data_IF_295110746036
#
_entry.id   IF_295110746036
#
_cell.length_a   1.000
_cell.length_b   1.000
_cell.length_c   1.000
_cell.angle_alpha   90.00
_cell.angle_beta   90.00
_cell.angle_gamma   90.00
#
_symmetry.space_group_name_H-M   'P 1'
#
loop_
_entity.id
_entity.type
_entity.pdbx_description
1 polymer ?
#
# COMPACT_ATOMS: atom_id res chain seq x y z
N UNK A 1 -20.29 13.58 7.48
CA UNK A 1 -20.59 12.61 8.19
C UNK A 1 -20.75 11.56 7.81
N UNK A 2 -23.04 12.13 8.11
CA UNK A 2 -23.96 10.77 7.74
C UNK A 2 -23.46 10.74 5.68
N UNK A 3 -23.55 11.41 5.16
CA UNK A 3 -23.43 11.43 3.43
C UNK A 3 -22.31 10.62 3.36
N UNK A 4 -21.23 10.42 3.88
CA UNK A 4 -19.97 9.95 3.62
C UNK A 4 -20.52 7.87 4.25
N UNK A 5 -20.69 8.01 4.93
CA UNK A 5 -21.28 7.11 5.94
C UNK A 5 -22.30 6.37 4.82
N UNK A 6 -23.35 7.23 3.85
CA UNK A 6 -24.70 6.64 3.55
C UNK A 6 -23.74 6.23 2.16
N UNK A 7 -22.78 7.16 1.52
CA UNK A 7 -22.25 6.78 0.32
C UNK A 7 -21.37 5.40 0.66
N UNK A 8 -20.46 5.04 1.17
CA UNK A 8 -19.92 3.82 1.60
C UNK A 8 -20.56 2.51 1.83
N UNK A 9 -22.11 2.78 2.73
CA UNK A 9 -23.04 1.54 2.39
C UNK A 9 -22.72 1.62 0.71
N UNK A 10 -23.53 2.20 0.48
CA UNK A 10 -24.33 2.44 -1.34
C UNK A 10 -23.35 1.75 -2.03
N UNK A 11 -22.05 1.83 -1.84
CA UNK A 11 -21.09 1.51 -3.11
C UNK A 11 -20.15 0.05 -2.24
N UNK A 12 -20.66 -0.57 -1.22
CA UNK A 12 -19.84 -1.41 -0.74
C UNK A 12 -20.10 -2.64 -1.34
N UNK A 13 -21.36 -3.02 -1.71
CA UNK A 13 -21.73 -3.87 -2.70
C UNK A 13 -20.86 -3.86 -4.40
N UNK A 14 -20.74 -2.84 -4.88
CA UNK A 14 -19.77 -2.87 -5.90
C UNK A 14 -17.84 -2.54 -5.91
N UNK A 15 -17.94 -2.43 -4.43
CA UNK A 15 -16.57 -2.38 -4.19
C UNK A 15 -15.63 -3.44 -4.52
N UNK A 16 -15.98 -5.06 -4.73
CA UNK A 16 -14.98 -5.86 -5.62
C UNK A 16 -14.79 -5.77 -6.97
N UNK A 17 -16.11 -5.26 -7.42
CA UNK A 17 -15.77 -5.04 -8.58
C UNK A 17 -15.16 -3.91 -9.49
N UNK A 18 -14.95 -2.72 -8.51
CA UNK A 18 -14.50 -1.39 -8.61
C UNK A 18 -12.92 -1.71 -8.28
N UNK A 19 -13.09 -2.47 -7.68
CA UNK A 19 -11.23 -3.23 -7.45
C UNK A 19 -10.80 -3.91 -8.37
N UNK A 20 -11.36 -4.67 -8.69
CA UNK A 20 -10.88 -5.34 -10.12
C UNK A 20 -10.56 -4.66 -11.58
N UNK A 21 -11.58 -3.51 -11.78
CA UNK A 21 -11.55 -2.80 -12.73
C UNK A 21 -10.41 -1.84 -12.38
N UNK A 22 -10.06 -1.22 -11.41
CA UNK A 22 -9.28 -0.18 -11.47
C UNK A 22 -7.69 -1.14 -11.00
N UNK A 23 -7.55 -2.46 -10.94
CA UNK A 23 -6.35 -2.96 -10.84
C UNK A 23 -6.28 -3.49 -12.71
N UNK A 24 -7.02 -4.11 -12.89
CA UNK A 24 -6.98 -4.52 -14.46
C UNK A 24 -6.59 -3.20 -15.17
N UNK A 25 -6.89 -2.42 -15.24
CA UNK A 25 -7.24 -0.77 -16.01
C UNK A 25 -5.21 -0.75 -15.56
N UNK A 26 -4.91 -0.67 -14.56
CA UNK A 26 -3.50 -0.77 -14.19
C UNK A 26 -2.43 -1.51 -14.54
N UNK A 27 -2.70 -2.42 -14.13
CA UNK A 27 -1.99 -3.78 -14.99
C UNK A 27 -1.89 -3.49 -16.54
N UNK A 28 -3.13 -3.32 -17.15
CA UNK A 28 -3.01 -3.01 -18.74
C UNK A 28 -2.16 -1.47 -18.86
N UNK A 29 -2.88 -0.29 -18.33
CA UNK A 29 -2.24 0.55 -19.15
C UNK A 29 -1.27 1.31 -18.25
N UNK A 30 -0.73 0.92 -16.85
CA UNK A 30 -0.17 1.50 -15.88
C UNK A 30 -0.31 2.96 -15.71
N UNK A 31 -1.41 3.44 -15.49
CA UNK A 31 -1.86 5.14 -15.62
C UNK A 31 -1.91 4.86 -13.88
N UNK A 32 -1.08 5.75 -13.41
CA UNK A 32 -1.24 6.12 -11.72
C UNK A 32 -2.57 6.64 -11.35
N UNK A 33 -3.51 7.39 -11.74
CA UNK A 33 -4.66 7.56 -11.30
C UNK A 33 -5.32 6.49 -10.61
N UNK A 34 -5.30 5.16 -11.40
CA UNK A 34 -5.80 3.63 -10.70
C UNK A 34 -5.34 3.38 -9.58
N UNK A 35 -4.11 4.05 -9.44
CA UNK A 35 -3.23 3.23 -7.91
C UNK A 35 -3.65 4.19 -6.69
N UNK A 36 -4.18 5.95 -7.09
CA UNK A 36 -4.70 6.96 -6.36
C UNK A 36 -5.99 6.45 -6.44
N UNK A 37 -6.80 6.05 -6.85
CA UNK A 37 -8.35 5.70 -7.12
C UNK A 37 -8.17 4.42 -5.71
N UNK A 38 -7.58 3.53 -5.95
CA UNK A 38 -6.91 2.44 -5.46
C UNK A 38 -6.70 2.77 -3.49
N UNK A 39 -6.15 3.79 -3.38
CA UNK A 39 -5.28 4.03 -2.45
C UNK A 39 -6.45 5.08 -1.58
N UNK A 40 -7.41 5.67 -2.11
CA UNK A 40 -8.74 6.61 -1.69
C UNK A 40 -9.53 4.62 -1.50
N UNK A 41 -9.88 4.13 -2.20
CA UNK A 41 -10.57 2.73 -1.43
C UNK A 41 -10.14 2.25 -0.24
N UNK A 42 -8.96 2.07 -0.03
CA UNK A 42 -8.48 1.18 0.75
C UNK A 42 -8.10 2.43 2.14
N UNK A 43 -8.47 3.59 1.93
CA UNK A 43 -8.56 4.46 2.98
C UNK A 43 -9.87 4.51 3.65
N UNK A 44 -11.41 4.50 2.01
CA UNK A 44 -12.05 4.73 2.68
C UNK A 44 -12.67 3.21 3.11
N UNK A 45 -12.49 2.20 2.99
CA UNK A 45 -13.07 1.06 3.46
C UNK A 45 -12.26 0.08 4.12
N UNK A 46 -11.44 0.55 4.44
CA UNK A 46 -10.44 -0.02 5.78
C UNK A 46 -10.83 0.91 7.00
N UNK A 47 -10.86 2.26 6.65
CA UNK A 47 -11.29 3.07 8.05
C UNK A 47 -12.22 2.90 8.62
N UNK A 48 -12.23 2.77 10.50
CA UNK A 48 -13.31 2.43 11.21
C UNK A 48 -14.32 3.28 11.20
N UNK A 49 -15.52 2.92 11.64
CA UNK A 49 -16.67 3.33 11.57
C UNK A 49 -16.84 4.38 12.73
N UNK A 50 -16.62 6.06 12.17
CA UNK A 50 -16.46 6.46 13.30
C UNK A 50 -17.84 6.55 14.51
N UNK A 51 -18.67 5.99 14.11
CA UNK A 51 -19.94 5.80 14.88
C UNK A 51 -20.08 4.49 15.55
N UNK A 52 -19.00 3.56 15.64
CA UNK A 52 -19.23 2.27 16.48
C UNK A 52 -17.48 2.40 17.23
N UNK A 53 -17.54 3.01 18.62
CA UNK A 53 -16.77 3.02 19.33
C UNK A 53 -16.45 1.46 19.53
N UNK A 54 -14.72 0.93 19.33
CA UNK A 54 -14.69 -0.27 19.64
C UNK A 54 -14.73 -1.40 18.09
N UNK A 55 -15.27 -0.94 17.31
CA UNK A 55 -15.22 -1.82 15.83
C UNK A 55 -13.68 -1.81 15.12
N UNK A 56 -13.93 -3.27 15.04
CA UNK A 56 -12.43 -3.40 14.36
C UNK A 56 -12.03 -2.83 13.49
N UNK A 57 -10.83 -2.41 13.22
CA UNK A 57 -10.48 -2.00 12.02
C UNK A 57 -9.78 -3.04 11.09
N UNK A 58 -10.16 -3.89 11.20
CA UNK A 58 -9.42 -5.02 10.30
C UNK A 58 -11.15 -5.09 9.21
N UNK A 59 -10.36 -5.16 8.21
CA UNK A 59 -11.66 -5.05 6.79
C UNK A 59 -12.21 -6.66 6.96
N UNK A 60 -13.78 -6.10 6.72
CA UNK A 60 -13.81 -8.44 6.74
C UNK A 60 -13.19 -9.23 5.73
N UNK A 61 -13.28 -10.06 6.09
CA UNK A 61 -12.18 -11.56 5.38
C UNK A 61 -12.39 -11.18 3.47
N UNK A 62 -13.46 -11.22 3.25
CA UNK A 62 -14.51 -10.88 2.28
C UNK A 62 -13.11 -9.81 0.85
N UNK A 63 -13.01 -8.45 2.12
CA UNK A 63 -12.69 -7.14 1.41
C UNK A 63 -11.46 -7.41 1.79
N UNK A 64 -10.54 -7.70 2.86
CA UNK A 64 -9.25 -8.26 2.77
C UNK A 64 -8.65 -8.98 1.62
N UNK A 65 -9.38 -9.95 1.13
CA UNK A 65 -8.86 -10.67 -0.01
C UNK A 65 -9.16 -10.30 -1.08
N UNK A 66 -9.54 -9.24 -1.03
CA UNK A 66 -9.80 -8.45 -2.68
C UNK A 66 -8.80 -7.28 -2.37
N UNK A 67 -8.53 -6.83 -0.95
CA UNK A 67 -7.44 -5.96 -0.84
C UNK A 67 -5.94 -6.63 -1.49
N UNK A 68 -5.63 -7.63 -0.58
CA UNK A 68 -4.60 -8.41 -1.07
C UNK A 68 -4.32 -8.82 -2.13
N UNK A 69 -5.31 -9.47 -3.57
CA UNK A 69 -5.04 -9.80 -4.32
C UNK A 69 -4.78 -8.35 -5.51
N UNK A 70 -5.33 -7.19 -5.28
CA UNK A 70 -4.96 -5.72 -5.74
C UNK A 70 -4.08 -5.26 -5.66
N UNK A 71 -3.58 -4.92 -4.52
CA UNK A 71 -1.79 -5.15 -3.67
C UNK A 71 -0.99 -5.92 -4.51
N UNK A 72 -1.06 -7.24 -4.65
CA UNK A 72 -0.17 -8.31 -5.20
C UNK A 72 -0.12 -7.83 -6.32
N UNK A 73 -0.95 -7.52 -7.62
CA UNK A 73 -0.94 -7.68 -8.76
C UNK A 73 -0.56 -6.28 -9.39
N UNK A 74 -1.12 -5.36 -8.56
CA UNK A 74 -0.44 -3.88 -8.50
C UNK A 74 0.68 -3.43 -8.18
N UNK A 75 1.53 -4.03 -6.96
CA UNK A 75 2.94 -3.92 -6.91
C UNK A 75 3.31 -4.84 -7.70
N UNK A 76 3.48 -6.41 -8.37
CA UNK A 76 4.09 -6.88 -9.53
C UNK A 76 4.07 -5.89 -10.76
N UNK A 77 3.31 -5.31 -11.02
CA UNK A 77 2.80 -4.91 -12.10
C UNK A 77 4.04 -3.47 -12.25
N UNK A 78 4.05 -2.85 -11.06
CA UNK A 78 4.21 -1.43 -10.77
C UNK A 78 5.65 -2.54 -11.23
N UNK A 79 6.34 -3.36 -10.21
CA UNK A 79 8.15 -3.48 -9.93
C UNK A 79 8.39 -4.19 -11.18
N UNK A 80 7.27 -4.54 -12.41
CA UNK A 80 8.03 -5.17 -13.85
C UNK A 80 7.88 -3.98 -14.32
N UNK A 81 7.20 -2.87 -14.34
CA UNK A 81 7.84 -1.43 -14.88
C UNK A 81 8.53 -0.58 -14.44
N UNK A 82 8.96 -0.37 -13.45
CA UNK A 82 10.22 -0.08 -12.59
C UNK A 82 11.37 -0.21 -12.79
N UNK A 83 11.73 -1.92 -12.96
CA UNK A 83 12.49 -2.63 -13.52
C UNK A 83 13.00 -2.64 -15.08
N UNK A 84 12.22 -1.86 -15.82
CA UNK A 84 12.20 -1.91 -17.25
C UNK A 84 12.84 -0.58 -17.32
N UNK A 85 12.44 0.43 -16.69
CA UNK A 85 12.80 1.37 -17.37
C UNK A 85 13.53 2.81 -16.04
N UNK A 86 14.32 3.76 -16.16
CA UNK A 86 14.61 4.40 -14.88
C UNK A 86 13.42 5.04 -13.87
N UNK A 87 13.90 4.80 -12.58
CA UNK A 87 12.43 5.86 -11.86
C UNK A 87 12.18 7.25 -12.34
N UNK A 88 13.56 8.19 -13.19
CA UNK A 88 12.95 9.60 -13.61
C UNK A 88 12.36 9.41 -14.51
N UNK A 89 11.73 8.25 -15.63
CA UNK A 89 10.68 8.34 -16.70
C UNK A 89 9.17 7.22 -16.27
N UNK A 90 9.31 7.33 -15.07
CA UNK A 90 8.16 6.41 -14.06
C UNK A 90 8.00 7.10 -12.87
N UNK A 91 8.40 8.28 -12.46
CA UNK A 91 8.05 8.79 -11.38
C UNK A 91 6.70 8.98 -10.79
N UNK A 92 5.88 9.07 -11.51
CA UNK A 92 4.49 9.22 -10.81
C UNK A 92 3.65 8.04 -11.08
N UNK A 93 4.25 6.81 -11.34
CA UNK A 93 3.75 5.31 -11.11
C UNK A 93 4.67 5.09 -9.79
N UNK A 94 5.88 5.57 -9.57
CA UNK A 94 6.56 4.68 -8.31
C UNK A 94 6.16 5.68 -7.16
N UNK A 95 5.93 7.40 -7.34
CA UNK A 95 5.10 8.24 -6.49
C UNK A 95 3.56 7.46 -5.98
N UNK A 96 2.98 6.93 -6.82
CA UNK A 96 1.47 6.50 -6.06
C UNK A 96 1.37 5.00 -5.83
N UNK A 97 2.52 4.08 -6.60
CA UNK A 97 2.95 2.96 -5.85
C UNK A 97 3.40 2.96 -4.13
N UNK A 98 4.14 3.87 -4.03
CA UNK A 98 4.44 4.13 -2.68
C UNK A 98 3.30 4.77 -2.09
N UNK A 99 2.21 5.76 -2.21
CA UNK A 99 1.19 5.92 -1.70
C UNK A 99 0.19 5.28 -1.62
N UNK A 100 -0.03 4.54 -2.26
CA UNK A 100 -0.74 3.26 -2.24
C UNK A 100 -0.10 2.46 -0.97
N UNK A 101 0.89 2.04 -1.06
CA UNK A 101 1.20 0.73 -0.08
C UNK A 101 1.52 1.84 1.08
N UNK A 102 1.62 3.30 1.81
CA UNK A 102 1.70 3.32 2.52
C UNK A 102 -0.17 3.68 3.04
N UNK A 103 -0.88 3.74 2.31
CA UNK A 103 -2.33 3.86 2.63
C UNK A 103 -2.57 2.43 3.21
N UNK A 104 -2.12 0.96 2.88
CA UNK A 104 -1.86 -0.15 3.05
C UNK A 104 -1.12 0.04 4.97
N UNK A 105 -0.23 -0.10 5.01
CA UNK A 105 0.10 0.77 5.87
C UNK A 105 -0.47 1.08 7.35
N UNK A 106 -0.99 2.34 6.85
CA UNK A 106 -2.26 3.35 7.70
C UNK A 106 -3.56 2.56 7.73
N UNK A 107 -4.03 1.77 6.73
CA UNK A 107 -5.51 1.41 6.92
C UNK A 107 -5.79 -0.41 7.12
N UNK A 108 -4.54 -0.77 6.81
CA UNK A 108 -4.77 -2.37 6.53
C UNK A 108 -3.66 -3.14 6.48
N UNK A 109 -3.14 -2.32 7.15
CA UNK A 109 -1.52 -3.09 7.72
C UNK A 109 -1.48 -4.81 7.53
N UNK A 110 -2.19 -5.37 7.98
CA UNK A 110 -2.45 -6.81 7.92
C UNK A 110 -1.90 -7.28 6.85
N UNK A 111 -2.81 -6.38 5.78
CA UNK A 111 -2.90 -7.39 4.57
C UNK A 111 -1.84 -7.07 3.72
N UNK A 112 -0.67 -5.89 4.08
CA UNK A 112 0.38 -5.33 3.70
C UNK A 112 1.62 -5.82 4.02
N UNK A 113 1.33 -6.32 5.81
CA UNK A 113 2.42 -7.03 6.15
C UNK A 113 2.49 -8.66 5.91
N UNK A 114 1.59 -8.89 5.75
CA UNK A 114 1.13 -10.74 5.29
C UNK A 114 1.51 -10.72 3.80
N UNK A 115 1.28 -9.40 2.92
CA UNK A 115 1.63 -9.81 1.69
C UNK A 115 3.23 -10.40 1.12
N UNK A 116 3.39 -11.04 0.10
CA UNK A 116 4.77 -11.38 -0.57
C UNK A 116 5.16 -10.10 -1.33
N UNK A 117 4.56 -8.73 -1.51
CA UNK A 117 4.72 -7.66 -2.56
C UNK A 117 5.79 -7.29 -1.62
N UNK A 118 5.71 -7.03 -0.11
CA UNK A 118 6.25 -5.83 0.81
C UNK A 118 7.46 -6.13 0.70
N UNK A 119 7.83 -6.82 0.30
CA UNK A 119 9.83 -6.78 -0.01
C UNK A 119 10.30 -6.34 -1.45
N UNK A 120 9.68 -6.70 -2.58
CA UNK A 120 9.80 -5.81 -3.69
C UNK A 120 9.62 -4.21 -3.90
N UNK A 121 8.69 -3.77 -2.60
CA UNK A 121 8.03 -2.84 -2.29
C UNK A 121 9.35 -2.03 -1.63
N UNK A 122 9.51 -2.83 -0.54
CA UNK A 122 10.54 -1.89 0.07
C UNK A 122 12.01 -1.61 -0.84
N UNK A 123 12.23 -2.62 -1.40
CA UNK A 123 13.55 -2.54 -2.58
C UNK A 123 13.33 -1.28 -3.68
N UNK A 124 12.19 -1.33 -4.04
CA UNK A 124 11.64 -0.02 -5.08
C UNK A 124 11.55 0.57 -4.39
N UNK A 125 11.68 1.24 -2.90
CA UNK A 125 11.48 2.14 -2.52
C UNK A 125 13.10 2.79 -1.65
N UNK A 126 13.98 2.05 -1.86
CA UNK A 126 15.37 2.14 -1.81
C UNK A 126 15.58 2.73 -2.90
N UNK A 127 15.82 1.97 -4.01
CA UNK A 127 16.25 2.44 -5.28
C UNK A 127 15.54 3.78 -5.38
N UNK A 128 13.96 4.11 -5.28
CA UNK A 128 13.63 5.74 -5.82
C UNK A 128 14.16 6.72 -4.80
N UNK A 129 14.82 6.38 -3.43
CA UNK A 129 15.46 7.07 -2.79
C UNK A 129 16.83 7.61 -2.66
N UNK A 130 17.26 7.07 -3.65
CA UNK A 130 19.05 7.06 -4.61
C UNK A 130 18.53 8.08 -5.78
N UNK A 131 17.41 8.50 -5.99
CA UNK A 131 16.35 9.36 -7.27
C UNK A 131 17.05 10.62 -7.24
N UNK A 132 16.72 11.44 -7.72
CA UNK A 132 16.33 12.86 -7.88
C UNK A 132 14.69 13.30 -7.77
N UNK A 133 13.76 12.26 -8.11
CA UNK A 133 12.86 12.15 -8.08
C UNK A 133 12.15 12.63 -7.16
N UNK A 134 12.00 13.92 -6.39
CA UNK A 134 11.31 14.50 -5.52
C UNK A 134 9.97 13.28 -4.53
N UNK A 135 9.03 13.86 -5.27
CA UNK A 135 7.52 13.33 -5.04
C UNK A 135 7.81 11.68 -5.03
N UNK A 136 8.80 10.92 -6.00
CA UNK A 136 8.83 9.62 -6.06
C UNK A 136 9.88 8.96 -4.46
N UNK A 137 10.66 10.32 -3.94
CA UNK A 137 11.41 9.69 -2.76
C UNK A 137 10.74 10.13 -1.76
N UNK A 138 9.89 11.20 -1.63
CA UNK A 138 8.67 11.45 -0.76
C UNK A 138 7.50 10.59 -0.25
N UNK A 139 7.45 10.15 -0.87
CA UNK A 139 6.33 9.13 -1.03
C UNK A 139 7.18 7.90 -0.07
N UNK A 140 7.92 7.54 -0.93
CA UNK A 140 8.46 6.37 -0.91
C UNK A 140 9.15 6.54 1.05
N UNK A 141 9.92 7.29 1.15
CA UNK A 141 10.22 7.63 2.64
C UNK A 141 8.94 7.98 3.60
N UNK A 142 7.79 8.26 3.14
CA UNK A 142 6.78 8.54 4.11
C UNK A 142 6.11 6.50 4.59
N UNK A 143 6.31 5.70 3.37
CA UNK A 143 5.71 4.53 3.43
C UNK A 143 7.06 3.87 4.24
N UNK A 144 7.85 3.94 4.27
CA UNK A 144 9.04 3.40 5.22
C UNK A 144 9.10 3.73 6.60
N UNK A 145 8.60 4.58 6.39
CA UNK A 145 8.42 5.86 7.93
C UNK A 145 6.66 5.06 8.69
N UNK A 146 6.00 4.69 7.68
CA UNK A 146 4.72 4.27 8.32
C UNK A 146 4.74 2.66 8.56
N UNK A 147 5.93 1.51 8.17
CA UNK A 147 6.28 0.94 8.54
C UNK A 147 7.28 0.44 9.69
N UNK A 148 8.16 1.65 9.86
CA UNK A 148 9.26 1.60 11.05
C UNK A 148 7.99 2.06 12.35
N UNK A 149 7.17 2.84 12.35
CA UNK A 149 6.38 3.74 13.46
C UNK A 149 5.37 3.28 13.83
N UNK A 150 5.28 1.48 14.16
CA UNK A 150 3.67 0.84 14.26
C UNK A 150 3.09 1.72 15.23
N UNK A 151 3.81 2.48 15.98
CA UNK A 151 3.09 2.20 17.85
C UNK A 151 1.95 3.57 17.45
N UNK A 152 1.31 3.77 16.36
CA UNK A 152 0.05 4.76 16.92
C UNK A 152 -0.87 4.17 16.07
N UNK A 153 -1.07 3.18 15.33
CA UNK A 153 -2.06 2.78 13.92
C UNK A 153 -2.58 1.30 14.26
N UNK A 154 -3.72 1.19 13.74
CA UNK A 154 -4.38 -0.14 13.72
C UNK A 154 -3.62 -1.44 13.44
N UNK A 155 -3.83 -2.59 13.79
CA UNK A 155 -3.41 -3.77 13.17
C UNK A 155 -3.16 -5.02 14.86
N UNK A 156 -2.99 -5.96 14.53
CA UNK A 156 -2.64 -6.60 15.61
C UNK A 156 -1.21 -6.77 16.21
N UNK A 157 -1.09 -7.05 17.20
CA UNK A 157 0.05 -6.95 18.10
C UNK A 157 1.12 -7.96 17.47
N UNK A 158 0.50 -9.13 16.95
CA UNK A 158 1.20 -9.92 16.72
C UNK A 158 1.70 -9.71 15.10
N UNK A 159 0.29 -9.11 14.51
CA UNK A 159 0.83 -9.13 12.54
C UNK A 159 1.70 -7.45 12.22
N UNK A 160 2.43 -6.70 13.65
CA UNK A 160 3.29 -6.07 13.67
C UNK A 160 4.39 -6.31 14.24
N UNK A 161 4.80 -7.52 14.81
CA UNK A 161 5.80 -8.19 14.87
C UNK A 161 6.65 -8.83 14.16
N UNK A 162 5.34 -9.46 13.26
CA UNK A 162 5.97 -9.95 12.43
C UNK A 162 6.26 -9.54 10.79
N UNK A 163 6.00 -8.50 10.56
CA UNK A 163 5.86 -7.36 9.91
C UNK A 163 7.44 -6.71 9.95
N UNK A 164 7.42 -6.28 11.56
CA UNK A 164 8.99 -5.74 11.51
C UNK A 164 9.83 -6.84 11.58
N UNK A 165 9.71 -8.40 11.64
CA UNK A 165 10.53 -8.92 11.62
C UNK A 165 10.89 -9.25 10.12
N UNK A 166 9.88 -8.65 8.77
CA UNK A 166 10.39 -9.09 7.62
C UNK A 166 11.30 -7.68 7.35
N UNK A 167 10.85 -6.69 7.81
CA UNK A 167 11.36 -5.26 7.47
C UNK A 167 13.03 -5.43 8.23
N UNK A 168 13.11 -5.53 9.31
CA UNK A 168 14.08 -5.92 10.13
C UNK A 168 15.08 -7.28 9.36
N UNK A 169 14.43 -8.11 8.91
CA UNK A 169 15.12 -8.80 7.81
C UNK A 169 15.77 -9.03 6.56
N UNK A 170 14.76 -7.67 5.78
CA UNK A 170 15.27 -6.97 4.77
C UNK A 170 16.14 -5.71 5.05
N UNK A 171 16.51 -5.18 6.04
CA UNK A 171 17.54 -4.20 6.21
C UNK A 171 18.81 -4.97 6.70
N UNK A 172 19.19 -6.29 7.10
CA UNK A 172 19.63 -6.73 7.68
C UNK A 172 20.29 -7.94 6.26
N UNK A 173 19.87 -8.04 5.50
CA UNK A 173 20.37 -8.75 3.99
C UNK A 173 21.06 -7.78 3.51
N UNK A 174 21.52 -8.18 2.93
CA UNK A 174 22.82 -7.68 2.01
C UNK A 174 22.19 -7.32 1.04
N UNK A 175 22.95 -5.18 1.49
CA UNK A 175 22.30 -4.15 0.77
C UNK A 175 21.14 -3.46 1.19
N UNK A 176 21.13 -4.11 1.90
CA UNK A 176 19.23 -3.49 2.71
C UNK A 176 19.54 -1.89 3.46
N UNK A 177 20.28 -2.41 4.52
CA UNK A 177 20.80 -1.38 5.11
C UNK A 177 21.76 -0.55 4.84
N UNK A 178 23.12 -0.54 3.52
CA UNK A 178 23.66 0.32 3.10
C UNK A 178 22.82 1.29 2.30
N UNK A 179 21.63 0.66 1.51
CA UNK A 179 20.77 1.43 0.91
C UNK A 179 19.90 3.06 1.60
N UNK A 180 20.11 2.96 3.38
CA UNK A 180 19.23 4.26 4.31
C UNK A 180 20.73 4.77 4.74
N UNK A 181 22.03 4.53 4.36
CA UNK A 181 22.95 5.67 5.10
C UNK A 181 23.59 6.25 3.91
#
# INVERSE_FOLDING_TARGET
>A
TRSLLCAKTAVAPLLPHLLEFMRDAFVAHRHPSCLDALAVAVEVFSAPDPTQPGASRVPDPNTANSFANVLLACAQAAHASLSQSPIAEQADVARATFELANKYALFAPDVLLSSPALQPLMGAACAAIGTNEREAVRAALVMISALIEPGRRAGSTATWQNGRGVVDAWATSSGGGDALV
#
